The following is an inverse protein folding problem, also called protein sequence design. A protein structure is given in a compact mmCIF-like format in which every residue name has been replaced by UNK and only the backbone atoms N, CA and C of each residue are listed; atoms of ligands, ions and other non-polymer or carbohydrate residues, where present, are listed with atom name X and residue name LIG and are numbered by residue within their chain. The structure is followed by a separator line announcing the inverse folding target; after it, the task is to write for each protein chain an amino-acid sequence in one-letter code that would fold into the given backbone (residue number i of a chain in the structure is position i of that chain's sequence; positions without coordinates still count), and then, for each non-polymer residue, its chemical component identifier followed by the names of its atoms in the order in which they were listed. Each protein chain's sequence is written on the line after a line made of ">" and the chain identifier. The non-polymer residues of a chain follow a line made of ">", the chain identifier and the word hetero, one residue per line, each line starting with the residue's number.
data_IF_300538537615
#
_entry.id   IF_300538537615
#
_cell.length_a   1.000
_cell.length_b   1.000
_cell.length_c   1.000
_cell.angle_alpha   90.00
_cell.angle_beta   90.00
_cell.angle_gamma   90.00
#
_symmetry.space_group_name_H-M   'P 1'
#
loop_
_entity.id
_entity.type
_entity.pdbx_description
1 polymer ?
#
# COMPACT_ATOMS: atom_id res chain seq x y z
N UNK A 1 -42.97 -1.45 -6.81
CA UNK A 1 -42.78 -1.52 -5.32
C UNK A 1 -41.36 -1.33 -4.99
N UNK A 2 -40.57 -0.38 -4.56
CA UNK A 2 -39.62 -0.37 -3.93
C UNK A 2 -39.73 -1.15 -2.32
N UNK A 3 -39.00 -1.64 -2.00
CA UNK A 3 -39.07 -2.13 -0.42
C UNK A 3 -38.44 -1.44 0.16
N UNK A 4 -39.47 -0.73 1.49
CA UNK A 4 -38.48 0.04 2.35
C UNK A 4 -38.09 -0.95 3.27
N UNK A 5 -36.80 -0.26 3.54
CA UNK A 5 -35.84 -1.08 4.53
C UNK A 5 -36.61 -0.55 5.82
N UNK A 6 -36.03 -1.02 6.90
CA UNK A 6 -36.13 -0.75 8.05
C UNK A 6 -35.03 -0.33 8.72
N UNK A 7 -35.40 0.49 10.01
CA UNK A 7 -34.01 1.31 10.60
C UNK A 7 -33.20 0.06 11.07
N UNK A 8 -33.87 -1.07 11.61
CA UNK A 8 -33.12 -2.41 12.08
C UNK A 8 -32.16 -2.64 11.46
N UNK A 9 -32.47 -2.90 9.80
CA UNK A 9 -32.04 -3.54 8.70
C UNK A 9 -30.28 -2.19 8.34
N UNK A 10 -30.84 -0.92 8.71
CA UNK A 10 -29.65 -0.44 7.91
C UNK A 10 -28.95 -0.42 8.79
N UNK A 11 -29.16 -0.22 10.58
CA UNK A 11 -28.17 -0.22 11.34
C UNK A 11 -27.31 -1.62 11.73
N UNK A 12 -28.03 -2.48 11.39
CA UNK A 12 -27.23 -4.00 11.26
C UNK A 12 -26.37 -3.90 9.99
N UNK A 13 -26.70 -3.24 8.93
CA UNK A 13 -26.01 -3.06 7.33
C UNK A 13 -24.56 -2.17 8.35
N UNK A 14 -24.71 -1.62 8.97
CA UNK A 14 -23.63 -0.09 9.25
C UNK A 14 -22.53 -0.84 10.54
N UNK A 15 -22.94 -1.63 10.96
CA UNK A 15 -21.59 -2.80 11.46
C UNK A 15 -21.01 -3.88 11.07
N UNK A 16 -21.06 -4.16 9.93
CA UNK A 16 -20.05 -4.49 8.39
C UNK A 16 -19.08 -4.01 9.06
N UNK A 17 -18.67 -2.82 8.53
CA UNK A 17 -17.30 -2.36 8.38
C UNK A 17 -16.59 -2.22 9.46
N UNK A 18 -17.06 -2.29 10.94
CA UNK A 18 -16.73 -2.48 12.05
C UNK A 18 -15.97 -4.20 12.34
N UNK A 19 -16.66 -4.77 11.99
CA UNK A 19 -17.22 -6.34 12.03
C UNK A 19 -15.80 -6.62 11.10
N UNK A 20 -15.22 -6.12 9.53
CA UNK A 20 -14.75 -6.77 8.69
C UNK A 20 -13.20 -5.53 9.05
N UNK A 21 -13.17 -4.60 9.45
CA UNK A 21 -11.81 -3.95 10.21
C UNK A 21 -11.46 -4.73 11.34
N UNK A 22 -12.43 -5.75 12.41
CA UNK A 22 -11.14 -6.59 13.17
C UNK A 22 -10.74 -7.90 12.39
N UNK A 23 -11.42 -7.97 11.12
CA UNK A 23 -10.38 -9.63 10.62
C UNK A 23 -9.33 -8.86 10.14
N UNK A 24 -9.92 -7.87 8.86
CA UNK A 24 -8.45 -7.09 8.17
C UNK A 24 -7.44 -6.75 9.52
N UNK A 25 -7.84 -5.71 10.16
CA UNK A 25 -6.50 -5.14 10.80
C UNK A 25 -5.48 -6.14 11.18
N UNK A 26 -5.43 -7.37 11.41
CA UNK A 26 -4.79 -8.43 11.98
C UNK A 26 -4.18 -8.72 11.14
N UNK A 27 -5.07 -9.40 9.88
CA UNK A 27 -5.00 -9.82 8.88
C UNK A 27 -3.35 -9.04 7.71
N UNK A 28 -3.83 -8.01 7.15
CA UNK A 28 -3.02 -7.36 6.77
C UNK A 28 -1.52 -6.70 7.90
N UNK A 29 -1.93 -6.85 8.82
CA UNK A 29 -0.86 -6.32 10.08
C UNK A 29 -0.45 -4.83 10.26
N UNK A 30 -1.65 -4.11 9.84
CA UNK A 30 -1.72 -2.77 9.69
C UNK A 30 -2.39 -2.57 8.00
N UNK A 31 -2.00 -1.21 8.04
CA UNK A 31 -2.61 -0.57 6.51
C UNK A 31 -1.84 0.03 5.69
N UNK A 32 -0.69 0.17 6.16
CA UNK A 32 0.57 0.68 5.48
C UNK A 32 1.85 -0.46 4.92
N UNK A 33 2.21 -0.26 3.59
CA UNK A 33 3.21 -1.16 2.94
C UNK A 33 3.95 -0.20 1.72
N UNK A 34 5.27 -0.24 2.21
CA UNK A 34 6.52 0.15 1.29
C UNK A 34 6.64 -0.88 0.43
N UNK A 35 6.20 0.12 -0.91
CA UNK A 35 7.33 -0.89 -2.45
C UNK A 35 7.83 -0.22 -3.03
N UNK A 36 8.46 -0.89 -3.81
CA UNK A 36 9.40 -0.24 -5.12
C UNK A 36 8.23 -0.13 -6.01
N UNK A 37 8.96 1.32 -6.71
CA UNK A 37 8.22 1.76 -7.99
C UNK A 37 9.30 1.33 -9.05
N UNK A 38 10.15 1.47 -9.19
CA UNK A 38 10.54 0.73 -9.93
C UNK A 38 10.63 -0.94 -10.72
N UNK A 39 10.64 -1.46 -11.31
CA UNK A 39 11.06 -2.96 -11.65
C UNK A 39 12.46 -3.66 -11.02
N UNK A 40 12.50 -4.50 -9.89
CA UNK A 40 13.42 -5.79 -10.04
C UNK A 40 13.22 -6.69 -10.28
N UNK A 41 13.41 -7.09 -11.28
CA UNK A 41 13.52 -8.38 -12.30
C UNK A 41 14.53 -9.52 -12.15
N UNK A 42 15.45 -8.82 -11.90
CA UNK A 42 16.67 -10.08 -11.70
C UNK A 42 18.13 -9.32 -10.92
N UNK A 43 18.94 -10.32 -10.90
CA UNK A 43 20.01 -9.63 -9.67
C UNK A 43 20.37 -8.15 -10.02
N UNK A 44 20.82 -8.33 -11.46
CA UNK A 44 21.25 -7.23 -12.51
C UNK A 44 20.80 -6.02 -12.05
N UNK A 45 19.32 -5.74 -11.82
CA UNK A 45 18.81 -4.79 -11.59
C UNK A 45 18.94 -3.58 -9.99
N UNK A 46 19.51 -5.22 -9.03
CA UNK A 46 20.66 -4.12 -7.79
C UNK A 46 22.04 -2.93 -8.29
N UNK A 47 22.16 -3.27 -9.69
CA UNK A 47 23.09 -2.65 -10.11
C UNK A 47 22.83 -1.48 -10.38
N UNK A 48 21.95 -1.20 -11.00
CA UNK A 48 21.43 -0.01 -11.41
C UNK A 48 20.84 0.93 -10.28
N UNK A 49 19.76 0.29 -9.36
CA UNK A 49 19.26 1.09 -7.98
C UNK A 49 20.43 0.92 -7.01
N UNK A 50 21.06 0.43 -6.15
CA UNK A 50 22.23 0.05 -5.31
C UNK A 50 23.52 0.14 -5.92
N UNK A 51 23.95 -0.50 -5.10
CA UNK A 51 25.92 -0.10 -5.91
C UNK A 51 25.82 -1.11 -7.36
N UNK A 52 26.75 -0.86 -8.16
CA UNK A 52 27.15 0.74 -7.99
C UNK A 52 26.69 2.04 -8.80
N UNK A 53 25.24 1.35 -9.23
CA UNK A 53 24.58 2.62 -10.00
C UNK A 53 24.11 3.84 -9.57
N UNK A 54 23.86 3.40 -8.01
CA UNK A 54 23.03 4.68 -7.29
C UNK A 54 24.40 6.00 -7.09
N UNK A 55 25.89 5.81 -7.20
CA UNK A 55 26.68 6.69 -7.19
C UNK A 55 26.51 7.79 -8.17
N UNK A 56 26.12 7.77 -9.05
CA UNK A 56 25.85 8.78 -10.41
C UNK A 56 24.75 9.76 -10.07
N UNK A 57 23.80 9.24 -9.52
CA UNK A 57 22.92 10.30 -9.23
C UNK A 57 22.81 11.12 -7.63
N UNK A 58 23.98 9.72 -6.28
CA UNK A 58 24.29 10.99 -5.59
C UNK A 58 25.54 12.05 -5.93
N UNK A 59 26.47 11.60 -7.16
CA UNK A 59 27.43 12.57 -7.62
C UNK A 59 26.23 13.83 -7.90
N UNK A 60 25.44 13.60 -8.63
CA UNK A 60 25.02 14.77 -9.86
C UNK A 60 24.22 15.73 -8.49
N UNK A 61 23.30 15.28 -7.90
CA UNK A 61 22.46 15.76 -6.74
C UNK A 61 24.02 16.70 -5.85
N UNK A 62 24.98 16.14 -5.46
CA UNK A 62 26.01 16.65 -4.60
C UNK A 62 26.09 17.71 -5.71
N UNK A 63 26.60 17.61 -7.21
CA UNK A 63 27.24 18.98 -7.68
C UNK A 63 25.93 20.02 -8.44
N UNK A 64 24.70 19.32 -8.02
CA UNK A 64 23.36 20.14 -8.66
C UNK A 64 22.32 19.88 -7.39
N UNK A 65 22.05 20.47 -6.27
CA UNK A 65 21.00 20.21 -5.39
C UNK A 65 19.70 21.08 -5.89
#
# INVERSE_FOLDING_TARGET
>A
MEKKVTVEELLEKAKKPAQEAMKLHPFYKGKVQVMAKCAIRSYDDFGIWYTPGVAAPCKDIAKNP
#
